data_IF_033465218587
#
_entry.id   IF_033465218587
#
_cell.length_a   1.000
_cell.length_b   1.000
_cell.length_c   1.000
_cell.angle_alpha   90.00
_cell.angle_beta   90.00
_cell.angle_gamma   90.00
#
_symmetry.space_group_name_H-M   'P 1'
#
loop_
_entity.id
_entity.type
_entity.pdbx_description
1 polymer ?
#
# COMPACT_ATOMS: atom_id res chain seq x y z
N UNK A 1 -10.57 -8.74 8.60
CA UNK A 1 -9.05 -9.05 8.67
C UNK A 1 -9.03 -8.65 10.20
N UNK A 2 -7.84 -8.76 10.66
CA UNK A 2 -7.95 -8.20 12.33
C UNK A 2 -6.59 -7.16 11.99
N UNK A 3 -6.25 -6.15 12.61
CA UNK A 3 -5.24 -5.46 12.83
C UNK A 3 -4.08 -6.67 13.54
N UNK A 4 -2.40 -6.09 13.56
CA UNK A 4 -1.40 -6.83 13.34
C UNK A 4 -0.68 -5.91 14.19
N UNK A 5 -0.32 -6.33 15.30
CA UNK A 5 0.52 -5.63 16.21
C UNK A 5 2.07 -5.98 15.81
N UNK A 6 3.11 -5.15 15.76
CA UNK A 6 4.75 -5.01 15.13
C UNK A 6 4.91 -5.19 16.45
N UNK A 7 6.63 -5.67 16.33
CA UNK A 7 7.66 -5.14 16.93
C UNK A 7 7.95 -3.70 17.56
N UNK A 8 7.34 -2.88 16.66
CA UNK A 8 7.37 -1.60 16.74
C UNK A 8 6.26 -0.99 17.41
N UNK A 9 6.21 -0.49 18.72
CA UNK A 9 4.90 -0.03 19.32
C UNK A 9 4.09 1.15 18.13
N UNK A 10 5.18 1.98 17.71
CA UNK A 10 4.47 2.79 16.87
C UNK A 10 3.89 2.56 15.65
N UNK A 11 4.07 0.64 15.05
CA UNK A 11 3.66 0.55 13.63
C UNK A 11 2.74 -0.84 13.79
N UNK A 12 1.25 -0.32 12.95
CA UNK A 12 0.54 -1.40 12.94
C UNK A 12 0.61 -1.78 11.60
N UNK A 13 0.04 -3.16 11.31
CA UNK A 13 -1.12 -3.22 10.37
C UNK A 13 -2.31 -2.81 10.49
N UNK A 14 -2.86 -2.83 9.64
CA UNK A 14 -4.41 -2.16 9.93
C UNK A 14 -5.09 -2.73 8.53
N UNK A 15 -6.88 -3.54 8.74
CA UNK A 15 -7.63 -3.58 7.87
C UNK A 15 -7.50 -2.48 7.40
N UNK A 16 -7.73 -2.29 5.16
CA UNK A 16 -8.50 -1.71 4.31
C UNK A 16 -9.45 -1.27 4.75
N UNK A 17 -9.60 0.31 4.68
CA UNK A 17 -10.73 0.98 5.14
C UNK A 17 -11.29 1.78 3.42
N UNK A 18 -12.15 1.91 3.32
CA UNK A 18 -12.08 2.22 1.83
C UNK A 18 -12.05 3.68 2.05
N UNK A 19 -13.10 4.19 2.80
CA UNK A 19 -13.35 5.91 3.19
C UNK A 19 -12.03 6.44 3.83
N UNK A 20 -11.14 6.02 4.30
CA UNK A 20 -10.24 6.68 4.82
C UNK A 20 -8.78 6.34 3.35
N UNK A 21 -8.46 5.29 3.33
CA UNK A 21 -7.25 5.04 2.81
C UNK A 21 -7.57 4.86 1.26
N UNK A 22 -8.79 5.11 0.16
CA UNK A 22 -8.82 5.76 -1.04
C UNK A 22 -8.85 6.80 -1.45
N UNK A 23 -8.76 7.81 -0.27
CA UNK A 23 -8.00 9.71 -0.37
C UNK A 23 -6.89 9.31 -0.24
N UNK A 24 -6.06 8.58 0.48
CA UNK A 24 -4.57 8.67 0.67
C UNK A 24 -4.24 7.93 -0.61
N UNK A 25 -4.71 7.08 -1.38
CA UNK A 25 -4.41 6.49 -2.49
C UNK A 25 -4.41 7.89 -3.45
N UNK A 26 -5.18 8.75 -3.52
CA UNK A 26 -5.34 9.79 -4.25
C UNK A 26 -4.04 10.67 -4.14
N UNK A 27 -4.25 10.91 -2.78
CA UNK A 27 -3.08 12.07 -2.47
C UNK A 27 -1.44 11.45 -2.53
N UNK A 28 -1.28 9.88 -2.79
CA UNK A 28 -0.07 9.57 -3.16
C UNK A 28 0.53 9.57 -4.47
N UNK A 29 -0.50 9.68 -5.32
CA UNK A 29 -0.59 9.34 -6.94
C UNK A 29 -0.53 10.32 -7.13
N UNK A 30 -0.60 11.79 -6.66
CA UNK A 30 -1.25 13.30 -7.03
C UNK A 30 0.68 13.97 -7.74
N UNK A 31 1.42 13.08 -6.76
CA UNK A 31 2.64 13.65 -6.70
C UNK A 31 3.75 12.78 -7.60
N UNK A 32 4.87 13.53 -8.29
CA UNK A 32 5.97 12.61 -8.24
C UNK A 32 6.34 11.78 -7.83
N UNK A 33 6.16 12.31 -6.64
CA UNK A 33 7.14 10.93 -5.71
C UNK A 33 6.70 9.74 -5.57
N UNK A 34 5.19 9.76 -5.46
CA UNK A 34 4.72 8.52 -4.81
C UNK A 34 4.28 7.59 -6.56
N UNK A 35 4.21 8.48 -7.68
CA UNK A 35 4.33 7.63 -9.08
C UNK A 35 5.76 6.99 -9.00
N UNK A 36 6.86 7.70 -9.18
CA UNK A 36 8.15 7.81 -8.79
C UNK A 36 8.69 5.72 -8.05
N UNK A 37 7.51 5.86 -7.07
CA UNK A 37 7.34 4.98 -6.08
C UNK A 37 6.92 3.84 -7.18
N UNK A 38 5.77 4.24 -7.65
CA UNK A 38 4.97 2.71 -8.45
C UNK A 38 5.92 2.11 -9.37
N UNK A 39 6.62 3.39 -9.74
CA UNK A 39 7.93 3.08 -11.15
C UNK A 39 8.56 2.27 -10.97
N UNK A 40 9.16 2.57 -9.74
CA UNK A 40 10.70 1.81 -9.09
C UNK A 40 9.46 0.07 -8.62
N UNK A 41 8.88 0.26 -8.14
CA UNK A 41 7.66 -1.08 -8.14
C UNK A 41 7.29 -1.97 -9.90
N UNK A 42 7.90 -1.08 -10.56
CA UNK A 42 7.86 -1.79 -11.73
C UNK A 42 6.87 -1.45 -12.97
N UNK A 43 5.31 -0.33 -12.26
CA UNK A 43 4.73 0.49 -13.18
C UNK A 43 4.89 0.54 -14.18
N UNK A 44 4.21 0.86 -15.37
CA UNK A 44 5.21 1.48 -16.49
C UNK A 44 4.30 2.43 -16.79
N UNK A 45 4.40 3.32 -17.60
CA UNK A 45 4.33 5.00 -17.22
C UNK A 45 2.57 5.10 -17.50
N UNK A 46 2.24 4.37 -18.61
CA UNK A 46 0.78 4.36 -19.05
C UNK A 46 -0.23 3.58 -17.44
N UNK A 47 0.32 3.32 -17.09
CA UNK A 47 -0.14 2.84 -15.34
C UNK A 47 -0.10 3.58 -14.28
N UNK A 48 1.03 4.63 -14.34
CA UNK A 48 1.45 5.52 -13.56
C UNK A 48 1.03 6.46 -13.85
N UNK A 49 -0.47 7.40 -13.80
CA UNK A 49 -0.74 8.12 -13.66
C UNK A 49 -1.65 8.49 -12.40
N UNK A 50 -1.91 9.88 -12.17
CA UNK A 50 -3.01 10.27 -11.07
C UNK A 50 -4.36 9.49 -11.33
N UNK A 51 -4.90 9.28 -10.05
CA UNK A 51 -5.81 8.41 -10.13
C UNK A 51 -6.76 9.56 -9.05
N UNK A 52 -8.19 9.22 -9.64
CA UNK A 52 -9.40 9.38 -8.94
C UNK A 52 -9.75 9.18 -8.01
N UNK A 53 -10.63 9.46 -6.95
CA UNK A 53 -11.31 8.91 -5.59
C UNK A 53 -12.13 7.94 -5.98
N UNK A 54 -12.77 7.87 -7.36
CA UNK A 54 -13.64 6.97 -7.30
C UNK A 54 -12.67 5.14 -8.09
N UNK A 55 -11.57 6.01 -8.56
CA UNK A 55 -10.58 4.81 -9.18
C UNK A 55 -10.09 4.23 -7.56
N UNK A 56 -9.38 5.04 -6.61
CA UNK A 56 -9.11 4.82 -5.48
C UNK A 56 -9.90 3.44 -4.64
N UNK A 57 -11.34 4.16 -4.55
CA UNK A 57 -12.28 3.35 -3.59
C UNK A 57 -12.53 2.00 -4.23
N UNK A 58 -12.13 1.73 -5.84
CA UNK A 58 -12.77 0.23 -6.60
C UNK A 58 -11.26 -0.45 -5.94
N UNK A 59 -9.96 -0.10 -5.97
CA UNK A 59 -9.22 -0.52 -5.76
C UNK A 59 -9.05 -1.15 -4.16
N UNK A 60 -9.54 -0.26 -3.40
CA UNK A 60 -9.62 -0.69 -2.26
C UNK A 60 -10.49 -1.54 -1.82
N UNK A 61 -11.63 -1.50 -2.62
CA UNK A 61 -12.72 -2.30 -2.48
C UNK A 61 -11.97 -3.96 -3.01
N UNK A 62 -11.42 -3.96 -4.18
CA UNK A 62 -10.12 -5.16 -4.33
C UNK A 62 -9.50 -5.50 -3.40
N UNK A 63 -8.44 -4.77 -2.49
CA UNK A 63 -7.88 -5.56 -1.82
C UNK A 63 -8.93 -6.07 -0.76
N UNK A 64 -10.00 -5.75 -0.18
CA UNK A 64 -11.31 -6.29 0.98
C UNK A 64 -11.61 -7.85 0.28
N UNK A 65 -12.12 -7.38 -1.28
CA UNK A 65 -12.58 -8.78 -1.61
C UNK A 65 -12.10 -9.43 -2.23
N UNK A 66 -10.64 -9.35 -2.40
CA UNK A 66 -9.36 -10.35 -3.32
C UNK A 66 -9.24 -11.29 -2.09
N UNK A 67 -9.82 -12.89 -2.30
CA UNK A 67 -9.14 -14.18 -1.66
C UNK A 67 -7.71 -14.44 -1.76
N UNK A 68 -7.51 -14.53 -2.60
CA UNK A 68 -6.07 -14.77 -3.36
C UNK A 68 -4.89 -13.72 -2.93
N UNK A 69 -5.35 -12.65 -1.81
CA UNK A 69 -4.17 -11.61 -1.52
C UNK A 69 -4.43 -11.70 0.25
N UNK A 70 -3.39 -11.30 0.90
CA UNK A 70 -3.49 -10.98 2.25
C UNK A 70 -3.23 -9.33 2.24
N UNK A 71 -4.46 -8.73 2.49
CA UNK A 71 -3.72 -6.92 2.48
C UNK A 71 -3.87 -6.35 3.75
N UNK A 72 -3.29 -5.66 3.96
CA UNK A 72 -2.86 -4.50 5.35
C UNK A 72 -2.27 -3.12 5.13
N UNK A 73 -2.80 -2.21 5.68
CA UNK A 73 -2.58 -0.84 5.23
C UNK A 73 -1.68 -0.44 6.28
N UNK A 74 -0.29 -0.09 6.67
CA UNK A 74 0.54 0.19 7.43
C UNK A 74 0.40 1.45 8.11
N UNK A 75 -0.50 1.72 9.29
CA UNK A 75 -0.45 2.59 10.26
C UNK A 75 0.91 2.67 11.11
N UNK A 76 1.38 4.03 10.86
CA UNK A 76 2.59 4.71 11.72
C UNK A 76 1.99 6.14 12.44
N UNK A 77 1.96 6.10 14.25
CA UNK A 77 1.53 7.11 14.96
C UNK A 77 0.44 7.52 14.42
N UNK A 78 -0.60 6.57 14.31
CA UNK A 78 -2.21 6.50 14.30
C UNK A 78 -2.33 7.34 12.70
N UNK A 79 -1.78 7.79 11.91
CA UNK A 79 -1.60 7.79 10.20
C UNK A 79 -1.03 6.70 9.69
N UNK A 80 -2.17 6.64 8.42
CA UNK A 80 -1.76 5.33 7.90
C UNK A 80 -0.73 5.54 6.32
N UNK A 81 0.14 5.25 6.23
CA UNK A 81 1.46 5.87 5.59
C UNK A 81 1.89 5.17 4.27
N UNK A 82 0.96 3.55 4.19
CA UNK A 82 1.55 2.52 3.16
C UNK A 82 0.48 1.68 3.14
N UNK A 83 0.64 0.21 2.44
CA UNK A 83 0.45 -0.70 2.18
C UNK A 83 1.24 -1.86 2.16
N UNK A 84 0.70 -3.52 2.46
CA UNK A 84 1.43 -4.25 2.36
C UNK A 84 0.87 -5.32 1.70
N UNK A 85 0.74 -6.74 0.92
CA UNK A 85 -0.03 -6.97 0.19
C UNK A 85 0.90 -8.53 0.24
N UNK A 86 0.20 -9.52 0.09
CA UNK A 86 0.80 -10.91 0.27
C UNK A 86 -0.17 -11.36 -0.88
N UNK A 87 0.64 -11.79 -1.92
CA UNK A 87 -0.37 -12.64 -3.40
C UNK A 87 -0.28 -14.04 -2.81
N UNK A 88 -0.81 -14.96 -2.64
CA UNK A 88 -0.93 -16.51 -2.69
C UNK A 88 -0.90 -17.28 -3.05
N UNK A 89 -0.98 -17.02 -4.64
CA UNK A 89 -1.08 -17.39 -5.43
C UNK A 89 -0.10 -17.06 -6.91
N UNK A 90 0.85 -17.85 -7.54
CA UNK A 90 1.83 -17.52 -8.56
C UNK A 90 1.60 -16.21 -9.41
N UNK A 91 1.99 -15.20 -9.38
CA UNK A 91 1.82 -14.31 -10.85
C UNK A 91 2.42 -14.66 -12.03
N UNK A 92 2.58 -14.01 -13.12
CA UNK A 92 3.35 -14.38 -14.59
C UNK A 92 4.66 -14.36 -13.78
N UNK A 93 5.69 -13.29 -12.97
CA UNK A 93 6.10 -12.60 -12.29
C UNK A 93 7.04 -13.30 -11.59
N UNK A 94 6.05 -13.44 -10.42
CA UNK A 94 6.84 -14.43 -9.24
C UNK A 94 6.21 -15.28 -8.65
N UNK A 95 6.97 -16.21 -7.99
CA UNK A 95 6.08 -17.12 -7.42
C UNK A 95 5.29 -16.84 -6.31
N UNK A 96 4.50 -17.75 -5.20
CA UNK A 96 3.84 -17.36 -4.51
C UNK A 96 4.55 -18.19 -2.98
N UNK A 97 4.43 -17.61 -1.67
CA UNK A 97 3.99 -16.69 -1.30
C UNK A 97 4.96 -15.21 -1.88
N UNK A 98 4.65 -14.19 -2.59
CA UNK A 98 5.52 -12.77 -2.66
C UNK A 98 4.90 -11.94 -2.07
N UNK A 99 5.51 -11.06 -1.40
CA UNK A 99 5.43 -10.19 -0.32
C UNK A 99 5.76 -8.50 -1.07
N UNK A 100 4.75 -7.92 -1.40
CA UNK A 100 5.06 -6.44 -1.82
C UNK A 100 4.55 -5.73 -0.57
N UNK A 101 5.38 -4.67 -0.40
CA UNK A 101 5.31 -3.25 0.16
C UNK A 101 5.51 -2.35 -0.61
N UNK A 102 4.37 -1.01 -0.53
CA UNK A 102 4.39 0.27 -0.63
C UNK A 102 4.37 1.36 0.84
N UNK A 103 5.61 1.90 0.35
CA UNK A 103 5.79 3.56 1.41
C UNK A 103 4.90 4.55 0.70
N UNK A 104 3.51 4.59 0.43
CA UNK A 104 3.04 6.20 0.33
C UNK A 104 3.28 7.56 0.39
N UNK A 105 3.25 7.07 2.18
CA UNK A 105 3.96 8.98 2.61
C UNK A 105 5.72 8.91 2.58
N UNK A 106 6.02 9.62 1.54
CA UNK A 106 7.33 10.19 1.75
C UNK A 106 8.22 10.44 2.91
N UNK A 107 7.43 11.37 3.46
CA UNK A 107 7.85 11.67 5.25
C UNK A 107 8.19 10.48 6.39
N UNK A 108 7.10 9.50 5.77
CA UNK A 108 7.45 8.51 6.75
C UNK A 108 8.60 7.32 6.51
N UNK A 109 9.36 8.21 5.29
CA UNK A 109 10.71 6.81 5.13
C UNK A 109 11.78 7.21 6.18
N UNK A 110 12.44 6.49 6.19
CA UNK A 110 13.58 6.58 7.24
C UNK A 110 13.31 6.26 8.39
N UNK A 111 12.04 6.53 8.64
CA UNK A 111 11.54 6.28 10.32
C UNK A 111 11.09 5.15 10.73
N UNK A 112 12.00 4.08 10.60
CA UNK A 112 11.56 2.86 10.87
C UNK A 112 10.70 2.75 9.81
N UNK A 113 9.91 2.94 9.08
CA UNK A 113 9.12 2.57 7.51
C UNK A 113 9.20 2.86 6.30
N UNK A 114 9.68 1.91 5.97
CA UNK A 114 10.73 1.23 4.99
C UNK A 114 12.15 1.71 4.99
N UNK A 115 13.00 1.03 4.36
CA UNK A 115 14.17 1.07 4.20
C UNK A 115 15.21 1.71 5.12
N UNK A 116 15.90 1.75 6.15
CA UNK A 116 16.81 2.36 7.03
C UNK A 116 16.95 3.60 8.03
N UNK A 117 16.64 3.25 9.37
CA UNK A 117 16.91 4.76 10.14
C UNK A 117 18.61 4.92 9.72
#
# INVERSE_FOLDING_TARGET
MNAIETQNIDIKLVPPDIERDARLGVEWLADDIGRETLRLMGNTNENNKPSTLEEEKERVRGFIENTNQMNWMIQFKDKVVGSIWVDLEDTEYLPAPSIHIMIGDPESRGHRVGTNA
#
